data_IF_773359089681
#
_entry.id   IF_773359089681
#
_cell.length_a   1.000
_cell.length_b   1.000
_cell.length_c   1.000
_cell.angle_alpha   90.00
_cell.angle_beta   90.00
_cell.angle_gamma   90.00
#
_symmetry.space_group_name_H-M   'P 1'
#
loop_
_entity.id
_entity.type
_entity.pdbx_description
1 polymer ?
#
# COMPACT_ATOMS: atom_id res chain seq x y z
N UNK A 1 -3.82 -6.62 -10.34
CA UNK A 1 -4.59 -6.13 -8.75
C UNK A 1 -5.16 -4.37 -9.64
N UNK A 2 -6.07 -4.40 -9.08
CA UNK A 2 -6.96 -2.75 -9.10
C UNK A 2 -6.36 -1.52 -8.07
N UNK A 3 -7.00 -0.78 -8.29
CA UNK A 3 -7.17 0.38 -7.15
C UNK A 3 -7.14 0.30 -5.89
N UNK A 4 -8.53 -0.55 -5.64
CA UNK A 4 -9.79 -1.14 -4.45
C UNK A 4 -8.78 -2.06 -4.18
N UNK A 5 -8.69 -3.48 -4.81
CA UNK A 5 -7.46 -4.58 -4.31
C UNK A 5 -6.42 -4.20 -3.72
N UNK A 6 -5.16 -3.07 -4.36
CA UNK A 6 -4.61 -2.83 -3.31
C UNK A 6 -4.61 -1.64 -1.90
N UNK A 7 -5.46 -1.14 -2.12
CA UNK A 7 -6.04 -0.23 -1.31
C UNK A 7 -6.56 -1.01 0.51
N UNK A 8 -7.19 -2.12 -0.33
CA UNK A 8 -7.79 -3.15 1.14
C UNK A 8 -6.95 -4.11 1.47
N UNK A 9 -6.05 -3.89 1.20
CA UNK A 9 -4.56 -5.05 1.44
C UNK A 9 -3.32 -3.72 2.48
N UNK A 10 -3.74 -2.57 1.88
CA UNK A 10 -3.00 -1.85 2.41
C UNK A 10 -3.86 -1.39 4.07
N UNK A 11 -5.46 -1.18 3.97
CA UNK A 11 -5.70 -0.80 5.02
C UNK A 11 -5.88 -2.04 5.88
N UNK A 12 -6.31 -3.13 5.62
CA UNK A 12 -5.68 -4.15 6.33
C UNK A 12 -4.53 -4.59 7.39
N UNK A 13 -3.75 -3.60 6.84
CA UNK A 13 -1.98 -3.85 7.08
C UNK A 13 -2.26 -2.69 8.36
N UNK A 14 -2.32 -1.45 7.96
CA UNK A 14 -2.75 -0.82 8.85
C UNK A 14 -3.81 -0.71 10.11
N UNK A 15 -5.00 -1.91 9.79
CA UNK A 15 -5.72 -2.06 11.28
C UNK A 15 -5.10 -3.61 12.02
N UNK A 16 -4.05 -4.65 11.28
CA UNK A 16 -3.19 -5.44 11.85
C UNK A 16 -2.31 -4.49 12.97
N UNK A 17 -1.50 -3.46 12.16
CA UNK A 17 -0.25 -2.73 12.78
C UNK A 17 -1.18 -2.39 14.13
N UNK A 18 -2.02 -1.63 14.21
CA UNK A 18 -3.06 -0.89 15.22
C UNK A 18 -3.40 -1.97 16.19
N UNK A 19 -4.01 -3.01 16.00
CA UNK A 19 -4.53 -3.87 17.00
C UNK A 19 -2.87 -4.96 17.56
N UNK A 20 -1.63 -4.63 17.12
CA UNK A 20 -0.20 -5.27 17.28
C UNK A 20 0.13 -4.19 18.38
N UNK A 21 -0.67 -3.41 18.29
CA UNK A 21 0.12 -2.06 18.95
C UNK A 21 1.82 -1.43 18.53
N UNK A 22 2.04 -1.71 17.21
CA UNK A 22 3.10 -1.56 16.75
C UNK A 22 2.91 0.16 16.60
N UNK A 23 4.74 0.52 15.65
CA UNK A 23 4.41 2.22 15.69
C UNK A 23 3.74 2.80 15.01
N UNK A 24 2.40 3.77 15.60
CA UNK A 24 1.42 4.42 15.25
C UNK A 24 1.88 5.48 13.72
N UNK A 25 2.86 5.59 13.80
CA UNK A 25 3.11 6.52 12.04
C UNK A 25 3.53 5.33 11.27
N UNK A 26 3.48 3.79 11.25
CA UNK A 26 3.63 2.94 10.49
C UNK A 26 1.86 2.79 9.92
N UNK A 27 1.29 2.65 10.82
CA UNK A 27 -0.36 2.43 10.45
C UNK A 27 -0.86 3.58 9.63
N UNK A 28 -0.70 4.87 10.42
CA UNK A 28 -0.96 6.29 9.56
C UNK A 28 -0.28 6.39 7.74
N UNK A 29 0.76 5.63 7.61
CA UNK A 29 1.61 5.73 6.47
C UNK A 29 0.40 4.56 5.37
N UNK A 30 0.08 3.52 5.85
CA UNK A 30 -0.62 2.78 5.46
C UNK A 30 -1.82 3.22 4.68
N UNK A 31 -2.48 3.44 6.00
CA UNK A 31 -4.38 4.31 5.54
C UNK A 31 -4.05 5.12 4.57
N UNK A 32 -3.26 6.30 4.53
CA UNK A 32 -3.13 7.61 3.75
C UNK A 32 -2.70 7.09 2.16
N UNK A 33 -2.00 5.83 2.00
CA UNK A 33 -1.34 5.33 0.81
C UNK A 33 -2.37 4.49 0.73
N UNK A 34 -3.81 3.67 1.31
CA UNK A 34 -4.67 3.63 0.73
C UNK A 34 -5.83 4.29 0.70
N UNK A 35 -6.00 5.31 1.43
CA UNK A 35 -6.96 6.27 0.48
C UNK A 35 -6.57 6.91 -0.81
N UNK A 36 -5.14 7.31 -0.77
CA UNK A 36 -4.85 7.92 -1.74
C UNK A 36 -4.65 7.11 -3.21
N UNK A 37 -4.44 5.98 -2.99
CA UNK A 37 -4.59 4.78 -3.96
C UNK A 37 -6.14 4.40 -4.27
N UNK A 38 -7.22 4.65 -3.42
CA UNK A 38 -8.19 4.10 -3.75
C UNK A 38 -9.17 5.72 -4.55
N UNK A 39 -8.25 6.52 -4.08
CA UNK A 39 -9.45 7.74 -5.06
C UNK A 39 -8.09 8.11 -6.32
N UNK A 40 -7.28 7.36 -6.68
CA UNK A 40 -6.22 7.49 -8.09
C UNK A 40 -7.48 7.69 -8.59
N UNK A 41 -7.20 9.10 -9.74
CA UNK A 41 -7.76 9.12 -11.24
C UNK A 41 -7.65 8.39 -12.50
N UNK A 42 -7.05 7.27 -12.20
CA UNK A 42 -6.45 6.25 -12.85
C UNK A 42 -5.87 5.05 -12.55
N UNK A 43 -5.76 4.00 -13.15
CA UNK A 43 -5.06 2.43 -12.49
C UNK A 43 -3.90 2.92 -11.80
N UNK A 44 -3.61 2.22 -10.59
CA UNK A 44 -2.46 2.24 -10.18
C UNK A 44 -1.29 1.26 -10.89
N UNK A 45 -1.78 0.38 -11.75
CA UNK A 45 -0.53 -0.57 -12.52
C UNK A 45 0.07 -0.17 -13.33
N UNK A 46 -0.72 1.35 -13.93
CA UNK A 46 -0.37 2.36 -14.96
C UNK A 46 0.83 3.33 -14.25
N UNK A 47 0.39 4.18 -13.37
CA UNK A 47 1.30 4.37 -12.10
C UNK A 47 2.61 4.07 -11.87
N UNK A 48 2.42 2.25 -11.62
CA UNK A 48 3.56 1.64 -11.25
C UNK A 48 4.61 1.72 -12.37
N UNK A 49 4.15 1.17 -13.56
CA UNK A 49 4.82 0.84 -14.78
C UNK A 49 5.60 2.23 -15.09
N UNK A 50 5.18 3.71 -14.84
CA UNK A 50 5.55 4.64 -15.05
C UNK A 50 6.71 5.28 -14.05
N UNK A 51 7.00 4.20 -13.27
CA UNK A 51 7.55 4.41 -12.20
C UNK A 51 7.47 5.26 -11.01
N UNK A 52 6.47 5.91 -11.06
CA UNK A 52 5.76 6.64 -10.26
C UNK A 52 4.83 6.75 -9.11
N UNK A 53 5.13 5.25 -8.45
CA UNK A 53 4.44 5.37 -7.02
C UNK A 53 4.89 6.08 -5.56
N UNK A 54 6.22 6.63 -6.14
CA UNK A 54 6.32 7.48 -5.05
C UNK A 54 6.03 8.90 -4.96
N UNK A 55 4.86 9.18 -5.95
CA UNK A 55 4.18 10.46 -6.36
C UNK A 55 2.88 10.33 -6.17
N UNK A 56 2.76 9.27 -5.18
CA UNK A 56 1.39 8.95 -4.48
C UNK A 56 1.52 9.36 -3.26
N UNK A 57 0.50 10.50 -2.89
CA UNK A 57 1.06 10.85 -1.18
C UNK A 57 0.48 9.76 -0.18
N UNK A 58 1.48 9.71 0.71
CA UNK A 58 1.67 8.71 1.63
C UNK A 58 2.62 7.42 1.17
N UNK A 59 2.70 7.70 -0.19
CA UNK A 59 3.80 6.11 -0.25
C UNK A 59 5.50 6.43 -0.62
N UNK A 60 5.96 6.49 0.37
CA UNK A 60 7.32 6.67 0.67
C UNK A 60 8.43 5.34 -0.18
N UNK A 61 9.88 5.63 0.00
CA UNK A 61 10.45 4.67 -0.52
C UNK A 61 10.41 3.01 0.08
N UNK A 62 9.78 3.05 1.65
CA UNK A 62 9.80 1.39 1.51
C UNK A 62 8.40 1.20 1.30
N UNK A 63 7.31 1.70 1.03
CA UNK A 63 6.30 1.59 0.84
C UNK A 63 6.13 1.28 -0.61
N UNK A 64 6.91 1.88 -1.52
CA UNK A 64 6.94 1.83 -2.67
C UNK A 64 7.39 -0.12 -3.31
N UNK A 65 8.69 0.18 -2.39
CA UNK A 65 8.99 -1.32 -2.99
C UNK A 65 7.97 -2.11 -2.32
N UNK A 66 7.43 -2.17 -1.58
CA UNK A 66 6.19 -2.69 -1.33
C UNK A 66 5.63 -3.13 -1.96
N UNK A 67 4.79 -1.90 -2.98
CA UNK A 67 3.67 -2.29 -3.70
C UNK A 67 4.28 -2.07 -5.60
N UNK A 68 5.78 -2.38 -5.43
CA UNK A 68 6.31 -3.35 -6.66
C UNK A 68 6.25 -4.55 -6.30
N UNK A 69 6.29 -5.32 -5.46
CA UNK A 69 6.34 -6.35 -4.86
C UNK A 69 4.89 -7.27 -5.23
N UNK A 70 3.81 -6.17 -4.84
CA UNK A 70 2.24 -6.50 -4.70
C UNK A 70 2.14 -6.70 -6.29
N UNK A 71 2.05 -5.84 -7.20
CA UNK A 71 1.45 -5.52 -8.41
C UNK A 71 2.77 -6.10 -9.31
N UNK A 72 4.01 -6.73 -9.03
CA UNK A 72 4.38 -7.40 -9.91
C UNK A 72 3.97 -9.26 -9.67
N UNK A 73 3.68 -9.60 -8.14
CA UNK A 73 3.22 -11.02 -8.11
C UNK A 73 2.60 -11.03 -7.89
N UNK A 74 1.39 -10.36 -6.94
CA UNK A 74 -0.34 -10.61 -6.34
C UNK A 74 0.15 -10.70 -5.29
N UNK A 75 1.13 -10.42 -4.62
CA UNK A 75 1.34 -10.84 -3.36
C UNK A 75 2.17 -9.83 -2.56
N UNK A 76 1.88 -10.04 -0.98
CA UNK A 76 3.00 -9.09 -0.50
C UNK A 76 3.24 -9.95 0.84
N UNK A 77 4.55 -10.52 1.13
CA UNK A 77 5.43 -11.05 1.78
C UNK A 77 5.12 -10.59 3.35
N UNK A 78 5.23 -9.30 3.40
CA UNK A 78 5.19 -8.80 4.47
C UNK A 78 3.31 -8.92 4.73
N UNK A 79 2.52 -8.51 4.06
CA UNK A 79 1.21 -9.14 4.71
C UNK A 79 0.58 -10.15 5.12
N UNK A 80 1.63 -11.34 4.36
CA UNK A 80 1.36 -12.69 4.86
C UNK A 80 2.08 -13.48 6.19
N UNK A 81 3.23 -12.70 6.45
CA UNK A 81 3.83 -12.57 7.62
C UNK A 81 3.13 -11.83 8.97
N UNK A 82 1.99 -10.78 8.45
CA UNK A 82 1.30 -10.07 9.73
C UNK A 82 0.05 -11.12 10.08
N UNK A 83 -0.49 -11.90 8.80
CA UNK A 83 -1.33 -12.57 9.39
C UNK A 83 -1.05 -14.24 9.77
#
# INVERSE_FOLDING_TARGET
MNNRQVADILYDIADMLEIKGEIIYKSIAYRRAADNILNLGRDINDVWRDGKLREIPGVGEALAKKLDELLRTGRLGYYEGLR
#
